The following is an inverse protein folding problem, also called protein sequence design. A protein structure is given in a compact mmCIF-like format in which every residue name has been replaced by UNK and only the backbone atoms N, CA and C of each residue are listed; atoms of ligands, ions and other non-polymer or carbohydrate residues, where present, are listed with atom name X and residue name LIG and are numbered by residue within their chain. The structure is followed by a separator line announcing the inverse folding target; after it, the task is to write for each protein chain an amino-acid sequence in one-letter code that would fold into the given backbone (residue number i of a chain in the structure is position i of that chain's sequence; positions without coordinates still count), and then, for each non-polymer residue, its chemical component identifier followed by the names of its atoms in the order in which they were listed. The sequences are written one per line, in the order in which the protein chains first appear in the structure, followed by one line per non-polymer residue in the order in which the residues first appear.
data_IF_182013946959
#
_entry.id   IF_182013946959
#
_cell.length_a   1.000
_cell.length_b   1.000
_cell.length_c   1.000
_cell.angle_alpha   90.00
_cell.angle_beta   90.00
_cell.angle_gamma   90.00
#
_symmetry.space_group_name_H-M   'P 1'
#
loop_
_entity.id
_entity.type
_entity.pdbx_description
1 polymer ?
#
# COMPACT_ATOMS: atom_id res chain seq x y z
N UNK A 1 -24.78 3.90 -7.87
CA UNK A 1 -23.58 3.29 -8.63
C UNK A 1 -22.38 2.29 -7.52
N UNK A 2 -21.37 3.18 -6.86
CA UNK A 2 -20.87 2.42 -5.75
C UNK A 2 -21.73 2.09 -4.29
N UNK A 3 -22.82 2.09 -3.84
CA UNK A 3 -23.44 1.47 -2.88
C UNK A 3 -24.17 0.74 -3.22
N UNK A 4 -24.57 0.65 -4.82
CA UNK A 4 -25.38 -0.14 -5.45
C UNK A 4 -24.68 -1.92 -5.41
N UNK A 5 -23.12 -1.48 -5.95
CA UNK A 5 -22.26 -2.37 -6.10
C UNK A 5 -21.94 -3.06 -4.92
N UNK A 6 -22.36 -2.62 -3.79
CA UNK A 6 -21.80 -2.93 -2.44
C UNK A 6 -23.02 -3.78 -1.89
N UNK A 7 -24.34 -3.92 -2.28
CA UNK A 7 -26.00 -4.11 -1.42
C UNK A 7 -25.43 -5.63 -1.30
N UNK A 8 -25.12 -6.61 -1.90
CA UNK A 8 -25.37 -7.83 -1.57
C UNK A 8 -24.30 -7.74 -0.53
N UNK A 9 -23.47 -7.05 0.47
CA UNK A 9 -22.07 -7.97 0.90
C UNK A 9 -22.59 -7.48 2.35
N UNK A 10 -22.08 -7.99 2.54
CA UNK A 10 -22.18 -7.95 4.57
C UNK A 10 -21.24 -6.66 4.93
N UNK A 11 -21.50 -5.58 5.22
CA UNK A 11 -20.62 -4.60 5.55
C UNK A 11 -19.52 -4.56 7.41
N UNK A 12 -18.64 -4.43 7.29
CA UNK A 12 -17.93 -4.71 8.47
C UNK A 12 -18.34 -3.52 9.46
N UNK A 13 -18.88 -3.37 10.43
CA UNK A 13 -19.51 -2.47 11.50
C UNK A 13 -17.84 -1.92 12.07
N UNK A 14 -17.11 -3.49 12.47
CA UNK A 14 -15.67 -3.27 12.95
C UNK A 14 -14.32 -4.00 12.49
N UNK A 15 -12.79 -3.92 12.54
CA UNK A 15 -12.25 -4.78 12.23
C UNK A 15 -12.34 -6.49 12.72
N UNK A 16 -13.17 -7.00 13.49
CA UNK A 16 -13.30 -8.16 14.48
C UNK A 16 -14.40 -9.08 13.94
N UNK A 17 -15.11 -8.51 12.99
CA UNK A 17 -16.41 -9.07 11.86
C UNK A 17 -16.20 -10.27 11.22
N UNK A 18 -16.42 -11.53 11.79
CA UNK A 18 -16.15 -12.64 11.06
C UNK A 18 -16.30 -12.62 9.92
N UNK A 19 -15.68 -13.35 8.67
CA UNK A 19 -15.78 -13.31 7.53
C UNK A 19 -17.37 -14.47 7.41
N UNK A 20 -18.16 -14.13 6.15
CA UNK A 20 -19.03 -14.77 6.02
C UNK A 20 -19.16 -15.89 5.36
N UNK A 21 -19.67 -17.02 5.82
CA UNK A 21 -19.55 -18.77 5.45
C UNK A 21 -20.16 -18.01 3.74
N UNK A 22 -19.85 -19.14 2.61
CA UNK A 22 -20.22 -18.74 1.63
C UNK A 22 -21.41 -19.30 1.23
N UNK A 23 -22.50 -19.30 0.35
CA UNK A 23 -23.61 -19.68 0.35
C UNK A 23 -24.93 -19.20 1.65
N UNK A 24 -24.65 -18.02 2.64
CA UNK A 24 -25.18 -17.68 4.08
C UNK A 24 -26.42 -17.36 3.55
N UNK A 25 -27.59 -18.44 4.40
CA UNK A 25 -29.00 -17.96 4.05
C UNK A 25 -29.52 -16.57 4.10
N UNK A 26 -28.74 -15.81 4.39
CA UNK A 26 -29.00 -14.33 4.15
C UNK A 26 -28.83 -13.70 2.99
N UNK A 27 -28.36 -14.74 2.01
CA UNK A 27 -27.93 -14.11 0.72
C UNK A 27 -27.00 -13.25 0.72
N UNK A 28 -25.89 -12.89 1.48
CA UNK A 28 -24.86 -12.81 1.53
C UNK A 28 -23.71 -13.19 0.28
N UNK A 29 -23.19 -12.35 -0.30
CA UNK A 29 -21.81 -12.65 -1.25
C UNK A 29 -20.50 -12.83 -0.85
N UNK A 30 -20.90 -12.17 0.78
CA UNK A 30 -18.98 -12.40 1.66
C UNK A 30 -19.02 -10.91 2.42
N UNK A 31 -18.17 -11.23 3.39
CA UNK A 31 -18.10 -9.92 4.12
C UNK A 31 -17.32 -8.63 3.46
N UNK A 32 -17.37 -7.51 3.13
CA UNK A 32 -16.29 -6.34 2.89
C UNK A 32 -15.83 -6.03 3.84
N UNK A 33 -14.29 -6.17 3.23
CA UNK A 33 -13.56 -5.51 4.90
C UNK A 33 -12.48 -4.91 4.31
N UNK A 34 -12.30 -4.02 5.18
CA UNK A 34 -11.46 -2.84 4.73
C UNK A 34 -10.66 -2.39 6.76
N UNK A 35 -9.14 -3.27 6.56
CA UNK A 35 -8.48 -3.21 6.05
C UNK A 35 -8.53 -5.23 5.30
N UNK A 36 -7.88 -5.20 3.98
CA UNK A 36 -7.86 -6.37 3.41
C UNK A 36 -7.32 -7.54 4.78
N UNK A 37 -7.32 -8.96 4.37
CA UNK A 37 -6.79 -10.12 5.24
C UNK A 37 -5.26 -9.64 5.27
N UNK A 38 -4.57 -8.87 4.31
CA UNK A 38 -3.19 -8.49 4.68
C UNK A 38 -2.61 -7.20 5.29
N UNK A 39 -3.84 -6.60 5.99
CA UNK A 39 -3.57 -5.40 6.84
C UNK A 39 -3.56 -4.24 5.82
N UNK A 40 -3.57 -2.93 6.63
CA UNK A 40 -3.18 -2.15 5.64
C UNK A 40 -1.88 -1.58 5.58
N UNK A 41 -1.22 -1.52 6.99
CA UNK A 41 0.66 -1.84 7.30
C UNK A 41 0.52 -3.69 7.17
N UNK A 42 1.92 -4.10 6.61
CA UNK A 42 2.13 -5.32 6.72
C UNK A 42 4.15 -5.55 6.85
N UNK A 43 4.64 -6.63 6.43
CA UNK A 43 5.86 -6.99 6.30
C UNK A 43 6.77 -5.66 5.92
N UNK A 44 6.35 -4.73 5.15
CA UNK A 44 6.79 -3.96 4.62
C UNK A 44 7.10 -2.60 5.58
N UNK A 45 8.73 -2.61 6.58
CA UNK A 45 9.35 -2.17 7.25
C UNK A 45 8.78 -0.47 7.51
N UNK A 46 8.47 0.06 8.79
CA UNK A 46 8.56 1.31 9.05
C UNK A 46 9.78 1.73 9.48
N UNK A 47 9.97 3.37 9.50
CA UNK A 47 11.06 3.77 9.91
C UNK A 47 10.93 4.88 10.93
N UNK A 48 11.30 4.53 12.08
CA UNK A 48 11.85 5.44 13.72
C UNK A 48 12.96 6.44 13.47
N UNK A 49 12.32 7.83 13.27
CA UNK A 49 13.66 8.88 13.62
C UNK A 49 13.78 9.13 15.35
N UNK A 50 14.67 8.64 16.08
CA UNK A 50 14.91 8.61 17.85
C UNK A 50 15.14 10.04 18.27
N UNK A 51 15.45 10.82 16.82
CA UNK A 51 15.83 12.15 17.10
C UNK A 51 14.43 13.07 17.32
N UNK A 52 13.65 12.73 16.43
CA UNK A 52 12.42 13.41 16.60
C UNK A 52 10.96 13.13 16.89
N UNK A 53 11.35 11.67 17.59
CA UNK A 53 10.56 10.61 17.64
C UNK A 53 8.98 10.19 16.94
N UNK A 54 9.24 10.42 15.18
CA UNK A 54 8.66 10.41 14.25
C UNK A 54 8.65 9.01 14.40
N UNK A 55 7.28 8.29 13.85
CA UNK A 55 7.21 6.88 13.12
C UNK A 55 7.04 7.05 11.54
N UNK A 56 7.55 6.40 10.66
CA UNK A 56 6.89 6.55 9.32
C UNK A 56 6.49 5.55 9.08
N UNK A 57 5.07 5.16 8.70
CA UNK A 57 4.34 3.82 8.62
C UNK A 57 3.69 3.87 7.22
N UNK A 58 4.66 2.72 6.08
CA UNK A 58 3.86 2.35 5.07
C UNK A 58 2.56 1.84 5.17
N UNK A 59 1.48 2.28 4.32
CA UNK A 59 0.15 1.85 4.42
C UNK A 59 -0.59 1.15 3.36
N UNK A 60 -1.64 0.79 3.01
CA UNK A 60 -2.64 1.04 1.48
C UNK A 60 -3.84 0.51 2.27
N UNK A 61 -4.97 1.38 1.21
CA UNK A 61 -5.83 1.25 1.31
C UNK A 61 -6.68 0.52 0.01
N UNK A 62 -6.95 -1.15 0.80
CA UNK A 62 -7.46 -2.15 -0.03
C UNK A 62 -8.64 -3.34 0.49
N UNK A 63 -9.52 -3.06 -0.15
CA UNK A 63 -10.74 -3.38 0.07
C UNK A 63 -10.80 -5.42 -0.35
N UNK A 64 -11.22 -5.97 0.61
CA UNK A 64 -11.57 -7.40 -0.29
C UNK A 64 -12.35 -8.40 0.53
N UNK A 65 -12.97 -9.25 -0.22
CA UNK A 65 -14.04 -10.28 0.14
C UNK A 65 -13.44 -10.89 0.98
N UNK A 66 -14.05 -11.25 2.49
CA UNK A 66 -13.29 -11.98 3.05
C UNK A 66 -14.98 -13.08 3.22
N UNK A 67 -15.13 -14.34 2.81
CA UNK A 67 -15.99 -15.43 2.02
C UNK A 67 -14.93 -16.38 2.93
N UNK A 68 -15.93 -17.42 3.55
CA UNK A 68 -15.62 -18.95 3.90
C UNK A 68 -16.08 -20.16 3.47
N UNK A 69 -15.46 -21.37 2.94
CA UNK A 69 -15.98 -22.56 2.12
C UNK A 69 -15.09 -23.36 2.77
N UNK A 70 -16.17 -24.76 2.35
CA UNK A 70 -15.12 -25.73 2.42
C UNK A 70 -14.24 -26.71 1.65
N UNK A 71 -12.94 -26.39 1.54
CA UNK A 71 -12.39 -26.91 0.86
C UNK A 71 -12.55 -28.53 0.66
N UNK A 72 -12.96 -28.95 -0.39
CA UNK A 72 -13.15 -30.28 -0.47
C UNK A 72 -11.91 -31.13 -0.48
N UNK A 73 -10.49 -30.66 -0.76
CA UNK A 73 -9.37 -31.55 -0.58
C UNK A 73 -8.84 -30.90 0.81
N UNK A 74 -9.24 -30.66 1.68
CA UNK A 74 -8.91 -29.80 3.29
C UNK A 74 -9.89 -30.74 4.36
N UNK A 75 -9.49 -30.90 5.45
CA UNK A 75 -10.31 -31.79 6.64
C UNK A 75 -10.27 -30.46 7.21
N UNK A 76 -10.47 -29.71 7.10
CA UNK A 76 -10.65 -28.68 7.87
C UNK A 76 -12.34 -27.80 7.64
N UNK A 77 -12.97 -27.30 8.31
CA UNK A 77 -13.80 -27.04 8.08
C UNK A 77 -14.90 -25.77 7.35
N UNK A 78 -13.63 -24.81 7.34
CA UNK A 78 -13.97 -23.48 6.64
C UNK A 78 -12.44 -23.26 6.30
N UNK A 79 -12.36 -22.95 5.27
CA UNK A 79 -10.89 -22.11 4.42
C UNK A 79 -11.52 -21.10 3.47
N UNK A 80 -10.47 -20.49 2.82
CA UNK A 80 -10.62 -18.72 2.33
C UNK A 80 -11.29 -19.21 0.98
N UNK A 81 -13.06 -19.32 0.60
CA UNK A 81 -13.55 -18.78 0.32
C UNK A 81 -13.46 -18.25 -1.28
N UNK A 82 -13.34 -19.24 -2.59
CA UNK A 82 -12.77 -17.89 -3.64
C UNK A 82 -14.29 -17.59 -4.79
N UNK A 83 -14.08 -16.89 -6.01
CA UNK A 83 -14.72 -16.93 -6.31
C UNK A 83 -15.25 -15.45 -6.22
N UNK A 84 -15.80 -14.97 -5.45
CA UNK A 84 -16.23 -13.57 -4.83
C UNK A 84 -14.89 -12.62 -4.97
N UNK A 85 -15.28 -11.55 -5.91
CA UNK A 85 -14.28 -10.45 -6.05
C UNK A 85 -14.73 -9.25 -5.44
N UNK A 86 -14.11 -8.34 -4.60
CA UNK A 86 -14.10 -7.29 -3.97
C UNK A 86 -14.92 -6.48 -5.87
N UNK A 87 -16.54 -5.17 -5.20
CA UNK A 87 -17.00 -5.19 -6.35
C UNK A 87 -16.09 -3.56 -6.77
N UNK A 88 -16.48 -3.45 -7.93
CA UNK A 88 -15.69 -2.60 -8.57
C UNK A 88 -16.69 -1.32 -9.32
N UNK A 89 -16.45 -0.24 -9.52
CA UNK A 89 -17.66 0.74 -10.82
C UNK A 89 -16.59 0.92 -11.62
N UNK A 90 -16.97 0.20 -13.01
CA UNK A 90 -16.22 0.25 -14.20
C UNK A 90 -14.97 0.12 -14.04
N UNK A 91 -14.48 -0.69 -13.20
CA UNK A 91 -12.84 -0.85 -13.02
C UNK A 91 -12.11 0.06 -11.83
N UNK A 92 -13.21 1.16 -11.12
CA UNK A 92 -12.44 1.82 -10.51
C UNK A 92 -12.49 1.28 -9.22
N UNK A 93 -12.02 1.46 -7.40
CA UNK A 93 -12.34 1.06 -6.37
C UNK A 93 -13.32 1.67 -5.99
N UNK A 94 -14.05 0.69 -5.02
CA UNK A 94 -15.78 1.57 -4.34
C UNK A 94 -14.59 2.34 -2.93
N UNK A 95 -13.49 2.13 -2.61
CA UNK A 95 -13.36 3.01 -1.47
C UNK A 95 -12.36 4.26 -2.15
N UNK A 96 -12.44 5.39 -1.11
CA UNK A 96 -11.94 6.23 -1.57
C UNK A 96 -10.03 6.30 -1.85
N UNK A 97 -9.25 7.14 -2.48
CA UNK A 97 -7.82 7.08 -2.26
C UNK A 97 -7.88 7.95 -1.03
N UNK A 98 -6.18 7.93 -0.09
CA UNK A 98 -5.07 7.16 -0.67
C UNK A 98 -5.10 5.88 -1.23
N UNK A 99 -5.07 4.93 -1.82
CA UNK A 99 -4.66 3.49 -1.93
C UNK A 99 -3.73 3.39 -1.50
N UNK A 100 -2.37 3.71 -2.06
CA UNK A 100 -1.03 3.71 -1.10
C UNK A 100 -0.66 4.72 -0.25
N UNK A 101 0.25 4.77 1.04
CA UNK A 101 0.29 5.80 1.59
C UNK A 101 1.29 5.70 2.44
N UNK A 102 2.08 7.05 2.89
CA UNK A 102 3.09 6.88 4.14
C UNK A 102 2.40 8.32 5.05
N UNK A 103 2.71 7.65 6.35
CA UNK A 103 1.71 8.25 7.21
C UNK A 103 2.95 8.56 8.37
N UNK A 104 3.24 9.75 8.57
CA UNK A 104 4.19 10.56 9.77
C UNK A 104 3.00 10.38 11.22
N UNK A 105 3.58 9.82 12.28
CA UNK A 105 2.99 9.65 13.48
C UNK A 105 3.95 10.01 14.58
N UNK A 106 3.74 11.14 15.34
CA UNK A 106 4.69 11.26 16.86
C UNK A 106 4.32 10.33 17.47
N UNK A 107 5.55 9.65 18.25
CA UNK A 107 5.16 8.76 19.05
C UNK A 107 4.95 8.96 20.55
N UNK A 108 5.21 10.15 20.55
CA UNK A 108 4.44 10.55 22.00
C UNK A 108 3.71 10.94 22.46
N UNK A 109 2.50 11.34 21.31
CA UNK A 109 1.33 12.08 21.21
C UNK A 109 0.16 10.71 21.08
N UNK A 110 0.63 10.40 19.54
CA UNK A 110 0.02 9.30 18.36
C UNK A 110 -0.58 10.25 17.45
N UNK A 111 -0.23 11.61 17.37
CA UNK A 111 -0.87 12.32 16.38
C UNK A 111 -0.42 12.13 15.14
N UNK A 112 -0.84 12.01 14.02
CA UNK A 112 -0.76 12.12 12.40
C UNK A 112 -0.41 13.40 12.35
N UNK A 113 1.24 13.83 11.82
CA UNK A 113 1.47 14.99 11.70
C UNK A 113 1.10 15.13 9.96
N UNK A 114 1.67 14.43 9.29
CA UNK A 114 1.17 14.54 7.71
C UNK A 114 0.65 12.77 7.57
N UNK A 115 0.30 12.64 5.84
CA UNK A 115 0.18 11.87 5.28
C UNK A 115 0.04 12.22 3.82
N UNK A 116 0.70 11.23 3.16
CA UNK A 116 1.17 11.43 1.87
C UNK A 116 0.68 10.54 1.06
N UNK A 117 -0.08 10.59 -0.47
CA UNK A 117 0.12 9.35 -1.20
C UNK A 117 1.26 9.18 -1.89
N UNK A 118 1.39 7.27 -2.01
CA UNK A 118 2.82 6.89 -2.37
C UNK A 118 2.57 6.37 -3.96
N UNK A 119 3.06 6.75 -4.86
CA UNK A 119 2.54 6.84 -6.15
C UNK A 119 1.72 8.11 -6.70
N UNK A 120 1.88 8.03 -7.74
CA UNK A 120 0.96 9.04 -8.64
C UNK A 120 -0.60 8.58 -9.03
N UNK A 121 -1.50 9.11 -9.30
CA UNK A 121 -2.96 8.50 -10.22
C UNK A 121 -2.59 7.72 -11.29
N UNK A 122 -3.03 6.39 -11.47
CA UNK A 122 -2.65 5.86 -12.55
C UNK A 122 -3.60 6.47 -13.48
N UNK A 123 -3.46 6.77 -14.85
CA UNK A 123 -3.81 6.70 -16.29
C UNK A 123 -5.41 6.38 -16.43
N UNK A 124 -5.33 5.22 -15.87
CA UNK A 124 -6.85 4.14 -15.62
C UNK A 124 -7.83 5.25 -14.59
N UNK A 125 -7.64 5.72 -13.67
CA UNK A 125 -8.47 6.61 -12.56
C UNK A 125 -8.26 7.79 -13.16
N UNK A 126 -7.30 9.00 -13.69
CA UNK A 126 -7.31 10.30 -13.98
C UNK A 126 -7.54 10.79 -15.17
N UNK A 127 -8.13 9.59 -16.32
CA UNK A 127 -8.98 9.77 -17.65
C UNK A 127 -10.14 9.10 -17.56
N UNK A 128 -10.65 8.55 -16.49
CA UNK A 128 -12.03 7.62 -16.22
C UNK A 128 -13.25 8.39 -16.41
N UNK A 129 -14.40 8.56 -16.99
CA UNK A 129 -14.93 9.18 -17.73
C UNK A 129 -16.01 9.29 -16.58
N UNK A 130 -16.09 8.47 -15.51
CA UNK A 130 -17.34 9.04 -14.19
C UNK A 130 -16.40 10.20 -13.55
N UNK A 131 -14.78 10.06 -13.75
CA UNK A 131 -14.83 11.46 -13.29
C UNK A 131 -14.26 12.47 -13.47
N UNK A 132 -14.45 12.78 -14.54
CA UNK A 132 -14.32 13.90 -15.57
C UNK A 132 -15.45 14.99 -14.36
N UNK A 133 -14.22 16.00 -14.57
CA UNK A 133 -14.65 17.14 -13.96
C UNK A 133 -14.26 17.17 -12.26
N UNK A 134 -13.85 15.99 -12.15
CA UNK A 134 -13.43 15.36 -10.70
C UNK A 134 -12.02 16.09 -10.27
N UNK A 135 -11.49 16.98 -9.12
CA UNK A 135 -10.01 17.48 -8.92
C UNK A 135 -9.42 16.24 -8.22
N UNK A 136 -9.02 15.42 -9.29
CA UNK A 136 -8.38 14.09 -8.23
C UNK A 136 -6.73 14.41 -8.08
N UNK A 137 -6.89 14.30 -6.37
CA UNK A 137 -5.63 14.51 -5.45
C UNK A 137 -4.60 13.07 -6.45
N UNK A 138 -3.47 12.90 -5.70
CA UNK A 138 -2.54 11.53 -5.79
C UNK A 138 -3.08 10.57 -5.11
N UNK A 139 -3.82 9.84 -5.72
CA UNK A 139 -4.84 8.19 -5.29
C UNK A 139 -3.66 7.15 -4.82
N UNK A 140 -2.35 7.82 -4.93
CA UNK A 140 -1.54 6.34 -5.14
C UNK A 140 -1.87 5.05 -5.16
N UNK A 141 -0.95 4.11 -5.85
CA UNK A 141 -1.52 2.76 -5.70
C UNK A 141 -1.51 1.84 -4.75
N UNK A 142 -2.10 0.43 -4.48
CA UNK A 142 -2.70 -0.72 -3.80
C UNK A 142 -1.47 -1.05 -3.52
N UNK A 143 0.06 -0.67 -3.11
CA UNK A 143 0.93 -1.42 -2.73
C UNK A 143 1.47 -0.60 -1.56
N UNK A 144 2.32 -1.32 -0.62
CA UNK A 144 2.94 -0.88 0.44
C UNK A 144 4.35 -0.83 0.14
N UNK A 145 5.20 0.87 0.51
CA UNK A 145 6.43 1.03 0.49
C UNK A 145 7.40 0.40 1.56
N UNK A 146 8.50 0.13 1.19
CA UNK A 146 9.50 0.22 2.34
C UNK A 146 9.95 1.59 2.29
N UNK A 147 10.05 1.69 3.56
CA UNK A 147 11.37 2.96 4.00
C UNK A 147 12.17 3.13 4.75
N UNK A 148 13.28 4.47 4.56
CA UNK A 148 14.42 4.22 5.14
C UNK A 148 14.42 5.88 5.61
N UNK A 149 14.48 6.42 7.18
CA UNK A 149 14.99 7.31 7.63
C UNK A 149 16.43 7.56 7.65
N UNK A 150 16.74 8.49 7.19
CA UNK A 150 18.12 9.22 7.73
C UNK A 150 17.73 10.48 8.83
N UNK A 151 19.04 10.92 9.14
CA UNK A 151 19.08 12.03 9.73
C UNK A 151 18.53 13.10 9.34
N UNK A 152 18.58 13.40 7.63
CA UNK A 152 17.56 14.34 7.30
C UNK A 152 17.05 14.33 5.76
N UNK A 153 16.38 13.07 5.79
CA UNK A 153 15.26 12.49 4.91
C UNK A 153 15.13 11.03 4.94
N UNK A 154 13.71 11.23 4.12
CA UNK A 154 13.31 9.73 4.36
C UNK A 154 12.93 9.35 2.90
N UNK A 155 13.54 8.04 2.89
CA UNK A 155 13.43 7.51 1.35
C UNK A 155 11.99 6.84 1.07
N UNK A 156 11.68 6.59 0.39
CA UNK A 156 10.51 5.69 -0.02
C UNK A 156 10.43 5.68 -1.64
N UNK A 157 10.21 4.16 -1.42
CA UNK A 157 10.04 3.12 -3.11
C UNK A 157 8.25 3.24 -3.53
N UNK A 158 7.96 2.90 -4.50
CA UNK A 158 6.65 2.86 -4.71
C UNK A 158 5.91 1.06 -4.33
N UNK A 159 7.10 0.58 -4.20
CA UNK A 159 6.82 -1.40 -3.90
C UNK A 159 6.58 -2.16 -4.42
N UNK A 160 5.79 -2.79 -4.16
CA UNK A 160 5.48 -4.15 -5.35
C UNK A 160 4.22 -4.88 -4.97
N UNK A 161 4.04 -5.82 -6.17
CA UNK A 161 2.93 -6.65 -6.20
C UNK A 161 1.11 -6.02 -6.26
N UNK A 162 1.55 -4.38 -6.24
CA UNK A 162 0.25 -3.79 -6.85
C UNK A 162 0.56 -3.54 -8.68
N UNK A 163 -1.08 -3.55 -9.31
CA UNK A 163 -1.50 -3.10 -10.14
C UNK A 163 -1.28 -1.60 -10.22
N UNK A 164 0.23 -1.04 -11.04
CA UNK A 164 0.47 -0.16 -11.16
C UNK A 164 1.61 0.77 -10.89
N UNK A 165 2.15 -0.64 -9.79
CA UNK A 165 3.76 0.12 -9.16
C UNK A 165 4.85 0.37 -10.81
N UNK A 166 5.28 1.58 -9.98
CA UNK A 166 6.32 1.93 -11.06
C UNK A 166 7.56 2.07 -10.65
N UNK A 167 8.94 1.75 -10.63
CA UNK A 167 9.89 1.28 -10.59
C UNK A 167 10.67 2.91 -9.99
N UNK A 168 10.12 3.54 -9.06
CA UNK A 168 10.20 5.02 -8.70
C UNK A 168 11.04 5.14 -7.11
N UNK A 169 11.77 5.99 -6.61
CA UNK A 169 12.38 6.06 -5.61
C UNK A 169 12.08 7.41 -4.92
N UNK A 170 12.03 7.87 -4.30
CA UNK A 170 11.72 9.25 -3.62
C UNK A 170 12.39 9.93 -2.33
N UNK A 171 12.81 10.83 -2.59
CA UNK A 171 13.82 11.40 -1.10
C UNK A 171 12.66 12.78 -0.84
N UNK A 172 12.54 12.34 0.33
CA UNK A 172 10.93 13.52 0.80
C UNK A 172 11.42 14.50 2.36
N UNK A 173 10.98 15.63 2.14
CA UNK A 173 11.13 16.28 3.70
C UNK A 173 10.66 15.41 4.73
N UNK A 174 11.26 15.01 5.88
CA UNK A 174 11.10 14.06 6.79
C UNK A 174 9.72 14.63 7.83
N UNK A 175 9.82 16.12 7.80
CA UNK A 175 9.00 16.53 8.38
C UNK A 175 8.02 17.24 7.99
N UNK A 176 7.81 17.27 6.58
CA UNK A 176 6.47 17.84 5.94
C UNK A 176 5.72 16.94 5.23
N UNK A 177 6.88 16.18 4.90
CA UNK A 177 5.93 14.60 3.47
C UNK A 177 6.50 15.26 2.39
N UNK A 178 6.84 16.35 2.28
CA UNK A 178 7.15 17.16 0.78
C UNK A 178 8.43 16.44 0.13
N UNK A 179 7.75 15.81 -1.30
CA UNK A 179 8.63 15.36 -2.15
C UNK A 179 9.83 16.02 -3.07
N UNK A 180 10.96 15.84 -2.32
CA UNK A 180 12.33 16.62 -2.76
C UNK A 180 12.92 16.29 -4.33
N UNK A 181 12.89 15.20 -4.47
CA UNK A 181 13.34 14.49 -5.41
C UNK A 181 12.37 12.71 -5.91
N UNK A 182 12.49 12.31 -7.22
CA UNK A 182 12.29 11.28 -7.08
C UNK A 182 13.57 10.75 -8.49
N UNK A 183 13.79 9.08 -8.21
CA UNK A 183 14.78 8.42 -8.87
C UNK A 183 13.97 7.47 -9.68
N UNK A 184 14.15 7.27 -10.90
CA UNK A 184 14.11 5.65 -11.52
C UNK A 184 15.06 4.86 -11.02
N UNK A 185 14.47 3.32 -10.90
CA UNK A 185 15.13 2.18 -10.53
C UNK A 185 15.23 1.52 -11.50
N UNK A 186 16.22 0.62 -11.57
CA UNK A 186 16.15 -0.59 -12.56
C UNK A 186 14.92 -0.97 -12.19
N UNK A 187 13.98 -1.60 -11.21
CA UNK A 187 13.16 -2.26 -11.11
C UNK A 187 12.21 -2.30 -10.01
N UNK A 188 11.34 -2.10 -9.62
CA UNK A 188 10.32 -2.17 -8.43
C UNK A 188 11.24 -2.71 -6.62
N UNK A 189 11.13 -1.64 -6.04
CA UNK A 189 11.77 -2.17 -5.00
C UNK A 189 11.08 -3.34 -4.11
N UNK A 190 11.90 -4.19 -3.91
CA UNK A 190 11.23 -5.70 -3.50
C UNK A 190 11.72 -5.99 -1.98
N UNK A 191 12.61 -5.42 -1.58
CA UNK A 191 13.68 -5.76 -0.08
C UNK A 191 13.59 -4.09 0.51
N UNK A 192 13.97 -4.33 1.57
CA UNK A 192 14.00 -3.22 2.84
C UNK A 192 15.24 -2.55 2.59
N UNK A 193 15.52 -1.10 1.86
CA UNK A 193 16.10 -0.14 1.98
C UNK A 193 17.28 0.33 2.89
N UNK A 194 18.82 -0.52 3.13
CA UNK A 194 19.50 0.24 3.99
C UNK A 194 20.32 0.91 3.80
N UNK A 195 21.36 1.78 4.69
CA UNK A 195 22.36 2.34 4.51
C UNK A 195 23.26 2.11 5.65
N UNK A 196 24.73 2.31 4.50
CA UNK A 196 26.03 2.16 5.19
C UNK A 196 27.00 3.47 4.99
N UNK A 197 28.11 3.43 5.37
CA UNK A 197 29.50 4.30 4.81
C UNK A 197 30.40 3.43 4.45
N UNK A 198 30.92 3.63 3.87
CA UNK A 198 32.41 3.29 3.23
C UNK A 198 33.18 4.02 2.59
N UNK A 199 34.33 4.09 3.30
CA UNK A 199 35.76 5.31 2.43
C UNK A 199 35.33 6.61 2.48
N UNK A 200 34.15 7.15 4.42
CA UNK A 200 34.23 8.56 4.12
C UNK A 200 32.68 8.90 3.39
N UNK A 201 32.21 7.77 2.18
CA UNK A 201 31.34 8.01 1.51
C UNK A 201 29.83 7.22 1.85
N UNK A 202 28.51 7.85 2.16
CA UNK A 202 27.56 7.35 2.32
C UNK A 202 26.85 6.57 1.36
N UNK A 203 26.22 5.33 1.33
CA UNK A 203 25.46 4.49 0.18
C UNK A 203 23.88 4.32 0.57
N UNK A 204 23.23 4.17 0.12
CA UNK A 204 21.77 3.41 -0.05
C UNK A 204 21.92 2.49 -0.89
N UNK A 205 21.43 1.01 -0.34
CA UNK A 205 21.20 -0.05 -0.95
C UNK A 205 19.99 -0.77 -1.07
N UNK A 206 19.92 -1.73 -1.64
CA UNK A 206 18.11 -2.06 -1.15
C UNK A 206 18.36 -3.13 -2.97
N UNK A 207 17.36 -4.54 -2.84
CA UNK A 207 16.65 -5.05 -3.47
C UNK A 207 15.70 -4.27 -4.57
N UNK A 208 16.01 -4.59 -5.88
CA UNK A 208 14.72 -3.99 -6.78
C UNK A 208 14.17 -5.72 -7.44
N UNK A 209 13.75 -6.00 -8.04
CA UNK A 209 12.78 -7.01 -8.82
C UNK A 209 11.35 -7.15 -9.01
N UNK A 210 10.78 -7.71 -9.28
CA UNK A 210 8.94 -8.24 -9.42
C UNK A 210 8.81 -8.10 -10.97
N UNK A 211 9.50 -7.36 -11.59
CA UNK A 211 9.36 -7.36 -13.00
C UNK A 211 9.50 -8.86 -14.22
N UNK A 212 9.39 -9.67 -13.74
CA UNK A 212 9.69 -10.48 -14.41
C UNK A 212 11.42 -10.88 -14.65
N UNK A 213 12.30 -9.57 -14.34
CA UNK A 213 13.59 -9.97 -14.48
C UNK A 213 14.16 -10.05 -13.05
N UNK A 214 15.55 -11.10 -12.92
CA UNK A 214 16.39 -11.55 -11.95
C UNK A 214 16.15 -10.11 -10.59
N UNK A 215 16.08 -10.52 -9.63
CA UNK A 215 16.02 -9.74 -8.54
C UNK A 215 17.60 -9.57 -8.46
N UNK A 216 17.80 -8.20 -8.21
CA UNK A 216 19.14 -7.54 -7.86
C UNK A 216 19.43 -6.63 -6.95
N UNK A 217 20.43 -6.35 -6.02
CA UNK A 217 21.08 -5.99 -5.24
C UNK A 217 21.81 -4.55 -5.75
N UNK A 218 21.22 -3.36 -5.57
CA UNK A 218 21.63 -2.09 -6.17
C UNK A 218 22.39 -1.14 -4.88
N UNK A 219 22.90 -0.08 -5.52
CA UNK A 219 23.70 0.66 -4.42
C UNK A 219 23.70 2.22 -5.05
N UNK A 220 22.98 2.73 -4.44
CA UNK A 220 23.38 4.85 -4.48
C UNK A 220 24.46 5.22 -3.82
N UNK A 221 24.97 6.35 -4.30
CA UNK A 221 25.69 7.39 -3.44
C UNK A 221 26.07 8.95 -4.33
N UNK A 222 26.09 9.59 -3.79
CA UNK A 222 25.98 10.88 -4.36
C UNK A 222 27.76 10.80 -5.37
N UNK A 223 27.88 11.48 -6.24
CA UNK A 223 29.23 11.91 -7.13
C UNK A 223 30.32 12.27 -5.84
N UNK A 224 31.71 12.09 -6.17
CA UNK A 224 32.67 12.62 -6.15
C UNK A 224 33.15 13.91 -5.99
#
# INVERSE_FOLDING_TARGET
MALEAIQDFRLSPSIYTPPSVQDHPDGTRGLLSLPSSTGGANWEHSAFDPETGIIYVPSRTQLQVLALAKNPESDIDLSQGFGVRAPRVQGLEVVKPPYGRITAIDMNTGDHLWMIANADTPDRIANHPLLEGVDLPRTGIPTRSSVLATKTLLFIGEGTGGAGASPIYRAVDKATGDILHEMELPDNQTGLPMTYEHDGKQYIAMWVGGSGQPTQLIAYALPD
#
